data_IF_487621753932
#
_entry.id   IF_487621753932
#
_cell.length_a   1.000
_cell.length_b   1.000
_cell.length_c   1.000
_cell.angle_alpha   90.00
_cell.angle_beta   90.00
_cell.angle_gamma   90.00
#
_symmetry.space_group_name_H-M   'P 1'
#
loop_
_entity.id
_entity.type
_entity.pdbx_description
1 polymer ?
#
# COMPACT_ATOMS: atom_id res chain seq x y z
N UNK A 1 -1.13 20.90 10.93
CA UNK A 1 -2.59 20.70 9.59
C UNK A 1 -2.01 18.96 9.55
N UNK A 2 -3.00 18.46 10.05
CA UNK A 2 -3.37 17.09 10.17
C UNK A 2 -4.15 17.05 8.81
N UNK A 3 -3.12 16.29 7.54
CA UNK A 3 -3.40 15.69 6.50
C UNK A 3 -4.36 14.45 6.72
N UNK A 4 -6.09 15.14 6.98
CA UNK A 4 -6.52 13.67 6.87
C UNK A 4 -6.71 13.08 5.26
N UNK A 5 -5.96 11.62 5.83
CA UNK A 5 -6.39 10.84 4.62
C UNK A 5 -7.48 10.13 3.89
N UNK A 6 -8.09 11.07 3.48
CA UNK A 6 -9.64 10.34 3.02
C UNK A 6 -9.20 9.45 1.82
N UNK A 7 -8.95 8.08 2.47
CA UNK A 7 -9.09 7.05 1.32
C UNK A 7 -10.27 6.53 0.97
N UNK A 8 -9.68 7.45 -0.46
CA UNK A 8 -10.47 6.78 -1.44
C UNK A 8 -10.62 5.30 -1.52
N UNK A 9 -11.61 4.20 -1.35
CA UNK A 9 -11.56 3.37 -1.36
C UNK A 9 -12.35 2.71 -2.73
N UNK A 10 -11.52 2.87 -3.85
CA UNK A 10 -12.23 2.22 -5.24
C UNK A 10 -12.39 0.98 -4.84
N UNK A 11 -14.02 0.56 -5.46
CA UNK A 11 -14.54 -0.55 -5.37
C UNK A 11 -14.56 -0.90 -6.87
N UNK A 12 -13.82 -0.95 -7.26
CA UNK A 12 -13.84 -1.45 -8.48
C UNK A 12 -13.82 -2.95 -8.92
N UNK A 13 -13.30 -3.27 -8.21
CA UNK A 13 -13.11 -4.93 -8.00
C UNK A 13 -14.26 -5.65 -7.87
N UNK A 14 -15.04 -4.75 -6.58
CA UNK A 14 -16.22 -5.40 -6.35
C UNK A 14 -17.13 -5.13 -7.42
N UNK A 15 -17.46 -3.90 -7.71
CA UNK A 15 -18.24 -3.59 -9.09
C UNK A 15 -17.96 -4.65 -10.20
N UNK A 16 -16.84 -5.25 -10.64
CA UNK A 16 -16.64 -5.98 -11.57
C UNK A 16 -17.32 -7.11 -11.05
N UNK A 17 -16.66 -7.78 -10.18
CA UNK A 17 -16.71 -9.26 -9.32
C UNK A 17 -18.35 -9.34 -9.14
N UNK A 18 -19.07 -8.47 -9.24
CA UNK A 18 -20.77 -8.22 -8.93
C UNK A 18 -21.02 -8.43 -9.97
N UNK A 19 -20.70 -7.60 -11.07
CA UNK A 19 -21.56 -7.38 -12.31
C UNK A 19 -21.21 -8.62 -13.38
N UNK A 20 -19.91 -9.44 -12.99
CA UNK A 20 -19.13 -10.59 -14.30
C UNK A 20 -20.42 -11.78 -13.33
N UNK A 21 -20.16 -11.62 -11.81
CA UNK A 21 -20.32 -12.80 -11.04
C UNK A 21 -21.85 -12.95 -11.12
N UNK A 22 -22.93 -12.11 -11.03
CA UNK A 22 -24.34 -11.70 -11.67
C UNK A 22 -24.49 -12.68 -13.08
N UNK A 23 -23.61 -12.21 -14.20
CA UNK A 23 -23.96 -12.68 -15.55
C UNK A 23 -23.11 -14.37 -15.40
N UNK A 24 -22.47 -14.95 -14.54
CA UNK A 24 -22.12 -15.88 -14.71
C UNK A 24 -23.25 -17.16 -13.99
N UNK A 25 -23.56 -16.42 -12.33
CA UNK A 25 -24.48 -17.10 -11.95
C UNK A 25 -25.88 -17.13 -12.30
N UNK A 26 -25.86 -15.82 -13.36
CA UNK A 26 -27.09 -16.33 -14.19
C UNK A 26 -27.62 -17.54 -15.36
N UNK A 27 -26.42 -17.44 -15.97
CA UNK A 27 -26.10 -17.97 -17.09
C UNK A 27 -26.01 -19.61 -16.77
N UNK A 28 -24.83 -20.21 -15.73
CA UNK A 28 -25.56 -21.58 -14.77
C UNK A 28 -26.67 -21.56 -14.14
N UNK A 29 -26.81 -20.80 -13.57
CA UNK A 29 -28.22 -21.23 -12.94
C UNK A 29 -29.68 -21.29 -13.80
N UNK A 30 -29.46 -20.87 -14.72
CA UNK A 30 -30.27 -20.91 -15.77
C UNK A 30 -30.10 -22.27 -16.60
N UNK A 31 -29.04 -22.44 -17.13
CA UNK A 31 -28.61 -23.63 -17.80
C UNK A 31 -29.09 -24.86 -16.92
N UNK A 32 -29.08 -24.88 -15.51
CA UNK A 32 -29.18 -25.56 -14.49
C UNK A 32 -30.89 -26.01 -14.01
N UNK A 33 -31.98 -24.94 -14.27
CA UNK A 33 -32.80 -24.97 -14.28
C UNK A 33 -33.86 -24.86 -15.39
N UNK A 34 -33.26 -25.06 -16.84
CA UNK A 34 -33.51 -25.46 -18.35
C UNK A 34 -33.27 -27.10 -18.16
N UNK A 35 -32.67 -27.65 -17.57
CA UNK A 35 -32.17 -28.86 -17.42
C UNK A 35 -33.32 -29.41 -16.80
N UNK A 36 -33.98 -28.86 -15.70
CA UNK A 36 -34.79 -29.34 -14.09
C UNK A 36 -36.21 -29.11 -15.18
N UNK A 37 -36.42 -28.18 -15.83
CA UNK A 37 -37.83 -28.00 -16.33
C UNK A 37 -37.94 -28.96 -17.79
N UNK A 38 -36.93 -29.57 -18.29
CA UNK A 38 -36.58 -30.55 -18.86
C UNK A 38 -36.70 -32.08 -18.79
N UNK A 39 -36.80 -32.08 -17.40
CA UNK A 39 -36.97 -33.10 -16.59
C UNK A 39 -38.23 -33.70 -15.91
N UNK A 40 -39.14 -32.33 -15.65
CA UNK A 40 -40.51 -32.56 -15.17
C UNK A 40 -41.78 -32.43 -16.25
N UNK A 41 -42.56 -33.65 -16.14
CA UNK A 41 -43.68 -33.80 -16.44
C UNK A 41 -44.83 -32.90 -16.67
N UNK A 42 -44.43 -31.73 -15.50
CA UNK A 42 -45.50 -30.94 -15.46
C UNK A 42 -44.85 -29.68 -15.68
N UNK A 43 -45.07 -29.10 -17.07
CA UNK A 43 -44.75 -27.66 -17.52
C UNK A 43 -44.69 -26.78 -16.50
N UNK A 44 -45.75 -26.43 -16.24
CA UNK A 44 -45.95 -25.26 -15.41
C UNK A 44 -45.06 -25.69 -14.07
N UNK A 45 -44.90 -26.75 -13.25
CA UNK A 45 -43.96 -27.16 -12.01
C UNK A 45 -42.76 -26.87 -13.02
N UNK A 46 -42.34 -27.16 -14.04
CA UNK A 46 -41.08 -27.18 -14.73
C UNK A 46 -40.40 -25.87 -14.67
N UNK A 47 -41.09 -24.63 -15.22
CA UNK A 47 -41.37 -23.61 -15.66
C UNK A 47 -40.64 -23.05 -14.49
N UNK A 48 -41.68 -23.21 -13.32
CA UNK A 48 -41.75 -22.86 -12.00
C UNK A 48 -40.01 -22.67 -10.92
N UNK A 49 -40.03 -24.33 -11.11
CA UNK A 49 -38.98 -25.03 -10.84
C UNK A 49 -37.16 -23.97 -11.26
N UNK A 50 -37.67 -23.66 -12.70
CA UNK A 50 -36.78 -23.14 -13.39
C UNK A 50 -35.84 -21.49 -13.13
N UNK A 51 -37.32 -20.98 -12.97
CA UNK A 51 -36.86 -19.71 -12.61
C UNK A 51 -36.61 -19.37 -10.99
N UNK A 52 -37.08 -20.37 -10.22
CA UNK A 52 -36.65 -20.63 -8.92
C UNK A 52 -34.62 -20.87 -8.68
N UNK A 53 -34.60 -21.71 -9.21
CA UNK A 53 -33.61 -21.88 -9.39
C UNK A 53 -32.41 -21.52 -10.12
N UNK A 54 -32.97 -20.30 -11.12
CA UNK A 54 -31.84 -19.33 -11.40
C UNK A 54 -32.33 -18.39 -10.40
N UNK A 55 -32.84 -17.69 -9.94
CA UNK A 55 -33.08 -16.81 -9.08
C UNK A 55 -32.06 -16.77 -7.84
N UNK A 56 -32.36 -17.85 -7.10
CA UNK A 56 -31.35 -18.36 -6.28
C UNK A 56 -29.95 -18.84 -6.67
N UNK A 57 -29.77 -18.96 -7.52
CA UNK A 57 -28.64 -19.26 -8.21
C UNK A 57 -27.81 -18.52 -8.41
N UNK A 58 -28.17 -17.73 -9.09
CA UNK A 58 -28.16 -16.10 -8.97
C UNK A 58 -27.85 -14.99 -7.85
N UNK A 59 -28.93 -15.15 -6.65
CA UNK A 59 -28.35 -14.01 -5.85
C UNK A 59 -27.29 -14.69 -5.33
N UNK A 60 -26.89 -16.02 -4.88
CA UNK A 60 -25.89 -16.93 -3.81
C UNK A 60 -24.69 -16.56 -5.02
N UNK A 61 -24.57 -16.69 -6.07
CA UNK A 61 -23.56 -16.67 -6.80
C UNK A 61 -22.87 -14.87 -7.09
N UNK A 62 -24.10 -14.24 -6.98
CA UNK A 62 -23.75 -12.89 -6.66
C UNK A 62 -23.42 -12.68 -6.02
N UNK A 63 -23.76 -13.23 -4.38
CA UNK A 63 -23.63 -12.05 -2.97
C UNK A 63 -21.74 -12.68 -2.94
N UNK A 64 -21.65 -14.51 -3.43
CA UNK A 64 -20.05 -15.03 -3.55
C UNK A 64 -19.32 -14.63 -4.06
N UNK A 65 -19.58 -13.54 -5.57
CA UNK A 65 -18.59 -12.80 -6.02
C UNK A 65 -18.33 -11.52 -5.54
N UNK A 66 -19.26 -10.72 -5.27
CA UNK A 66 -19.42 -9.46 -4.59
C UNK A 66 -18.23 -9.73 -3.18
N UNK A 67 -18.75 -10.58 -2.20
CA UNK A 67 -17.66 -10.96 -0.85
C UNK A 67 -16.37 -11.04 -1.32
N UNK A 68 -15.95 -11.73 -2.69
CA UNK A 68 -14.69 -11.83 -2.90
C UNK A 68 -14.25 -10.73 -3.63
N UNK A 69 -14.80 -9.85 -4.79
CA UNK A 69 -14.27 -8.43 -5.32
C UNK A 69 -14.14 -7.57 -4.14
N UNK A 70 -14.79 -7.86 -2.69
CA UNK A 70 -14.29 -6.45 -1.46
C UNK A 70 -13.37 -7.37 -0.80
N UNK A 71 -12.90 -8.11 -1.08
CA UNK A 71 -11.62 -9.23 0.26
C UNK A 71 -10.39 -8.34 -1.08
N UNK A 72 -10.61 -8.56 -3.06
CA UNK A 72 -9.68 -8.14 -3.39
C UNK A 72 -9.42 -6.68 -2.98
N UNK A 73 -10.49 -5.88 -3.01
CA UNK A 73 -10.22 -4.51 -2.84
C UNK A 73 -9.70 -4.37 -1.37
N UNK A 74 -10.02 -5.16 -0.63
CA UNK A 74 -9.26 -4.87 0.79
C UNK A 74 -7.79 -5.03 0.84
N UNK A 75 -7.15 -6.51 0.23
CA UNK A 75 -6.01 -6.51 -0.29
C UNK A 75 -5.12 -4.94 -0.81
N UNK A 76 -5.89 -4.71 -2.07
CA UNK A 76 -5.43 -3.67 -2.42
C UNK A 76 -5.03 -2.45 -1.86
N UNK A 77 -6.06 -2.69 -1.27
CA UNK A 77 -6.34 -0.57 -0.07
C UNK A 77 -4.79 -1.48 1.07
N UNK A 78 -4.37 -2.45 1.24
CA UNK A 78 -3.91 -2.45 2.32
C UNK A 78 -2.45 -2.72 1.85
N UNK A 79 -2.30 -3.07 0.67
CA UNK A 79 -0.51 -2.66 -0.31
C UNK A 79 -0.01 -1.33 -0.38
N UNK A 80 -1.36 -0.68 -0.86
CA UNK A 80 -1.42 0.79 -1.25
C UNK A 80 -0.32 1.47 0.11
N UNK A 81 -1.22 0.85 1.43
CA UNK A 81 -0.40 1.29 2.97
C UNK A 81 0.49 1.51 2.74
N UNK A 82 0.79 0.35 2.87
CA UNK A 82 2.69 -0.58 2.71
C UNK A 82 2.94 0.29 2.11
N UNK A 83 3.12 0.12 0.52
CA UNK A 83 3.82 1.13 -0.31
C UNK A 83 4.06 2.38 0.30
N UNK A 84 3.18 3.66 0.47
CA UNK A 84 3.40 5.12 0.95
C UNK A 84 3.89 4.92 2.27
N UNK A 85 4.02 3.96 3.32
CA UNK A 85 4.93 3.76 4.57
C UNK A 85 5.79 3.31 4.06
N UNK A 86 6.48 2.56 3.27
CA UNK A 86 7.74 2.14 2.93
C UNK A 86 8.46 3.01 2.20
N UNK A 87 7.91 3.71 1.49
CA UNK A 87 8.44 5.33 0.82
C UNK A 87 9.04 6.31 1.36
N UNK A 88 7.69 6.72 2.57
CA UNK A 88 8.08 7.75 3.71
C UNK A 88 8.97 7.08 4.52
N UNK A 89 9.32 5.75 5.40
CA UNK A 89 10.24 5.18 5.24
C UNK A 89 12.25 5.24 5.19
N UNK A 90 11.83 5.05 3.52
CA UNK A 90 12.85 4.95 2.41
C UNK A 90 13.04 6.71 2.65
N UNK A 91 12.51 7.84 2.31
CA UNK A 91 12.48 9.00 2.47
C UNK A 91 13.53 9.88 3.62
N UNK A 92 12.82 9.13 4.84
CA UNK A 92 13.37 9.38 6.16
C UNK A 92 14.98 8.71 6.68
N UNK A 93 15.21 7.67 5.84
CA UNK A 93 16.51 7.21 6.42
C UNK A 93 17.38 8.06 5.42
N UNK A 94 16.89 8.11 4.35
CA UNK A 94 18.03 9.55 2.90
C UNK A 94 18.07 10.55 4.02
N UNK A 95 17.47 11.24 4.06
CA UNK A 95 17.33 12.05 5.07
C UNK A 95 18.36 12.11 6.17
N UNK A 96 18.08 11.71 6.91
CA UNK A 96 18.89 10.85 8.05
C UNK A 96 20.50 10.60 7.71
N UNK A 97 20.31 9.96 6.73
CA UNK A 97 21.95 9.54 6.10
C UNK A 97 22.44 10.98 5.40
N UNK A 98 21.85 12.01 4.86
CA UNK A 98 22.23 13.44 4.76
C UNK A 98 22.94 14.21 5.57
N UNK A 99 21.99 14.16 7.17
CA UNK A 99 22.05 15.17 8.03
C UNK A 99 23.73 14.10 8.75
N UNK A 100 24.18 13.00 8.65
CA UNK A 100 24.94 12.53 9.29
C UNK A 100 26.06 12.61 8.36
N UNK A 101 25.58 12.78 6.69
CA UNK A 101 26.81 13.12 6.35
C UNK A 101 27.71 14.28 6.52
N UNK A 102 26.47 15.67 6.72
CA UNK A 102 26.93 16.71 6.73
C UNK A 102 27.69 17.24 8.26
N UNK A 103 27.11 16.10 9.13
CA UNK A 103 27.51 16.44 10.55
C UNK A 103 29.28 15.72 10.78
N UNK A 104 29.21 14.87 9.60
CA UNK A 104 31.02 14.33 9.79
C UNK A 104 32.02 15.45 9.03
N UNK A 105 31.35 15.96 7.96
CA UNK A 105 32.03 16.75 7.09
C UNK A 105 32.71 18.01 8.14
N UNK A 106 31.40 18.12 8.69
CA UNK A 106 31.82 19.46 9.94
C UNK A 106 32.33 19.22 11.13
N UNK A 107 32.68 17.73 11.42
CA UNK A 107 33.24 17.48 12.98
C UNK A 107 34.70 17.39 11.82
N UNK A 108 34.73 17.14 10.46
CA UNK A 108 35.93 17.29 10.14
C UNK A 108 36.93 18.88 10.20
N UNK A 109 36.23 19.38 9.55
CA UNK A 109 36.21 20.88 9.54
C UNK A 109 37.06 21.40 10.75
N UNK A 110 36.01 21.07 11.39
CA UNK A 110 36.33 21.88 12.98
C UNK A 110 37.74 21.26 13.90
N UNK A 111 38.09 19.73 13.27
CA UNK A 111 39.35 19.10 13.65
C UNK A 111 40.43 19.83 12.93
N UNK A 112 40.35 20.27 11.67
CA UNK A 112 41.24 20.60 11.22
C UNK A 112 41.71 22.60 11.54
N UNK A 113 40.67 23.26 12.08
CA UNK A 113 40.54 24.42 12.27
C UNK A 113 41.23 24.23 13.93
N UNK A 114 41.06 23.13 14.11
CA UNK A 114 41.69 23.23 15.73
C UNK A 114 43.42 22.89 15.91
N UNK A 115 43.23 21.94 14.44
CA UNK A 115 44.84 21.54 14.64
C UNK A 115 45.67 23.10 14.35
N UNK A 116 44.96 23.98 12.90
CA UNK A 116 46.07 25.10 12.54
C UNK A 116 46.30 26.11 13.57
N UNK A 117 45.17 26.34 14.65
CA UNK A 117 45.16 26.71 16.07
C UNK A 117 46.11 26.32 17.04
N UNK A 118 46.18 25.10 16.95
CA UNK A 118 47.22 24.16 18.11
C UNK A 118 48.42 25.15 17.62
N UNK A 119 48.70 24.59 15.84
CA UNK A 119 49.74 25.29 14.98
C UNK A 119 50.28 26.39 15.69
N UNK A 120 49.55 27.66 15.66
CA UNK A 120 49.83 28.80 15.55
C UNK A 120 50.13 29.23 17.38
N UNK A 121 49.44 28.49 18.28
CA UNK A 121 49.67 28.44 19.78
C UNK A 121 51.06 28.24 19.80
N UNK A 122 51.10 27.25 19.29
CA UNK A 122 53.14 26.61 19.31
C UNK A 122 53.61 27.52 18.90
N UNK A 123 53.79 27.88 17.57
CA UNK A 123 54.49 29.20 17.47
C UNK A 123 54.79 30.42 18.07
N UNK A 124 53.43 31.10 18.87
CA UNK A 124 53.36 32.07 19.57
C UNK A 124 54.18 31.62 21.02
N UNK A 125 54.05 30.12 21.33
CA UNK A 125 54.64 30.09 22.61
C UNK A 125 56.50 30.15 22.14
N UNK A 126 56.83 29.32 21.22
CA UNK A 126 58.39 29.42 20.97
C UNK A 126 58.90 31.40 20.80
N UNK A 127 57.71 31.83 20.40
CA UNK A 127 58.68 33.38 20.15
C UNK A 127 58.62 33.99 21.62
N UNK A 128 57.73 33.54 22.21
CA UNK A 128 57.32 34.68 23.69
C UNK A 128 58.22 33.68 24.44
N UNK A 129 59.04 32.28 23.93
CA UNK A 129 60.34 31.85 25.14
C UNK A 129 61.42 32.35 24.37
N UNK A 130 61.84 32.24 23.24
CA UNK A 130 62.93 33.14 22.41
C UNK A 130 63.34 34.38 23.34
N UNK A 131 61.91 35.51 22.92
CA UNK A 131 61.99 36.86 23.71
C UNK A 131 62.20 36.76 25.17
N UNK A 132 62.13 36.22 26.22
CA UNK A 132 62.00 35.82 27.51
C UNK A 132 63.67 35.31 27.94
N UNK A 133 64.85 35.06 26.66
CA UNK A 133 65.86 34.45 26.97
C UNK A 133 67.12 35.48 26.50
N UNK A 134 66.22 36.35 25.92
CA UNK A 134 67.57 37.99 25.86
C UNK A 134 66.75 38.78 26.55
#
# INVERSE_FOLDING_TARGET
>A
MTKQWRLQWERKNTYLYTVGGMGLSFGLSFFIGSLINRGMDDVDQGKTAMWITTGVGTAIGTFLFAKVGAKKDRAVAIDKIRKERYELAKKKAEEERLKRKKIVDEIERLRQERKKQDEELKRLMEEKKKKKKN
#
